data_IF_482746071488
#
_entry.id   IF_482746071488
#
_cell.length_a   1.000
_cell.length_b   1.000
_cell.length_c   1.000
_cell.angle_alpha   90.00
_cell.angle_beta   90.00
_cell.angle_gamma   90.00
#
_symmetry.space_group_name_H-M   'P 1'
#
loop_
_entity.id
_entity.type
_entity.pdbx_description
1 polymer ?
#
# COMPACT_ATOMS: atom_id res chain seq x y z
N UNK A 1 -2.77 -28.46 -12.51
CA UNK A 1 -2.36 -27.37 -13.01
C UNK A 1 -3.61 -26.85 -11.52
N UNK A 2 -3.09 -26.66 -10.27
CA UNK A 2 -3.50 -26.31 -9.32
C UNK A 2 -3.78 -24.75 -8.83
N UNK A 3 -4.90 -23.93 -9.20
CA UNK A 3 -5.01 -22.54 -9.30
C UNK A 3 -5.97 -22.47 -7.83
N UNK A 4 -5.15 -21.31 -7.00
CA UNK A 4 -6.11 -20.70 -5.62
C UNK A 4 -6.72 -19.18 -5.95
N UNK A 5 -8.08 -19.06 -6.02
CA UNK A 5 -8.39 -17.74 -5.60
C UNK A 5 -8.62 -17.74 -4.13
N UNK A 6 -8.04 -16.64 -3.73
CA UNK A 6 -8.26 -16.11 -2.57
C UNK A 6 -8.92 -14.55 -2.81
N UNK A 7 -10.35 -14.42 -2.30
CA UNK A 7 -11.69 -13.92 -2.19
C UNK A 7 -11.66 -13.37 -0.66
N UNK A 8 -11.36 -11.90 -0.92
CA UNK A 8 -11.38 -11.22 0.40
C UNK A 8 -13.08 -10.97 1.08
N UNK A 9 -13.60 -11.04 2.18
CA UNK A 9 -14.96 -10.85 2.68
C UNK A 9 -15.76 -9.92 2.01
N UNK A 10 -15.73 -8.82 1.34
CA UNK A 10 -16.58 -7.57 0.77
C UNK A 10 -17.20 -7.56 -0.35
N UNK A 11 -16.63 -8.49 -1.08
CA UNK A 11 -16.79 -8.82 -2.84
C UNK A 11 -17.73 -10.05 -2.80
N UNK A 12 -18.30 -10.34 -2.10
CA UNK A 12 -19.23 -12.41 -1.96
C UNK A 12 -20.44 -11.64 -1.22
N UNK A 13 -20.41 -10.67 -0.59
CA UNK A 13 -21.40 -9.98 0.01
C UNK A 13 -22.51 -10.56 1.06
N UNK A 14 -21.48 -11.27 2.09
CA UNK A 14 -22.01 -11.66 3.43
C UNK A 14 -21.20 -12.80 3.65
N UNK A 15 -21.07 -13.16 5.29
CA UNK A 15 -20.11 -14.09 5.96
C UNK A 15 -20.13 -15.39 5.92
N UNK A 16 -21.59 -16.05 5.59
CA UNK A 16 -21.64 -17.00 5.52
C UNK A 16 -22.11 -18.21 4.13
N UNK A 17 -22.71 -17.49 3.21
CA UNK A 17 -24.09 -17.76 2.09
C UNK A 17 -23.85 -17.37 0.97
N UNK A 18 -22.33 -16.64 0.52
CA UNK A 18 -22.35 -15.66 -0.63
C UNK A 18 -22.42 -16.68 -1.84
N UNK A 19 -24.05 -16.76 -2.46
CA UNK A 19 -24.05 -17.71 -3.72
C UNK A 19 -23.02 -17.36 -4.88
N UNK A 20 -22.24 -18.39 -5.25
CA UNK A 20 -21.21 -18.56 -6.02
C UNK A 20 -21.75 -17.69 -7.20
N UNK A 21 -21.05 -16.47 -7.68
CA UNK A 21 -21.33 -15.96 -9.36
C UNK A 21 -21.65 -17.49 -10.05
N UNK A 22 -23.35 -17.31 -10.50
CA UNK A 22 -23.55 -18.20 -12.01
C UNK A 22 -23.26 -17.08 -12.78
N UNK A 23 -22.13 -16.96 -13.75
CA UNK A 23 -22.25 -16.33 -15.12
C UNK A 23 -22.02 -17.54 -15.85
N UNK A 24 -22.31 -17.04 -17.10
CA UNK A 24 -22.58 -17.89 -18.04
C UNK A 24 -21.18 -17.41 -19.45
N UNK A 25 -19.97 -17.82 -18.45
CA UNK A 25 -18.75 -17.44 -19.00
C UNK A 25 -17.69 -18.51 -18.55
N UNK A 26 -16.25 -18.65 -18.94
CA UNK A 26 -15.54 -19.34 -18.71
C UNK A 26 -15.30 -19.17 -16.99
N UNK A 27 -15.05 -18.19 -16.69
CA UNK A 27 -14.59 -17.18 -15.64
C UNK A 27 -15.97 -18.29 -14.59
N UNK A 28 -17.16 -17.71 -14.79
CA UNK A 28 -18.04 -18.56 -14.05
C UNK A 28 -18.02 -19.67 -14.14
N UNK A 29 -17.84 -21.05 -15.09
CA UNK A 29 -17.86 -22.05 -15.20
C UNK A 29 -16.52 -22.79 -13.77
N UNK A 30 -15.38 -21.75 -14.12
CA UNK A 30 -14.21 -22.33 -13.31
C UNK A 30 -14.58 -21.69 -11.53
N UNK A 31 -15.25 -20.52 -11.34
CA UNK A 31 -15.43 -20.19 -9.93
C UNK A 31 -16.57 -21.63 -9.45
N UNK A 32 -17.52 -21.80 -10.24
CA UNK A 32 -18.34 -22.73 -10.06
C UNK A 32 -17.57 -24.32 -9.45
N UNK A 33 -16.59 -25.02 -9.80
CA UNK A 33 -15.93 -25.89 -9.92
C UNK A 33 -14.86 -25.05 -8.82
N UNK A 34 -14.63 -24.10 -8.86
CA UNK A 34 -12.97 -23.94 -7.38
C UNK A 34 -13.67 -24.10 -5.84
N UNK A 35 -12.60 -24.64 -5.21
CA UNK A 35 -12.53 -25.21 -3.76
C UNK A 35 -12.24 -23.49 -3.16
N UNK A 36 -13.41 -23.47 -2.70
CA UNK A 36 -13.14 -21.99 -1.71
C UNK A 36 -12.84 -22.60 -0.02
N UNK A 37 -11.56 -22.33 -0.08
CA UNK A 37 -10.89 -22.08 1.44
C UNK A 37 -10.84 -20.77 1.85
N UNK A 38 -10.98 -20.52 3.39
CA UNK A 38 -12.09 -19.23 3.99
C UNK A 38 -10.92 -19.09 4.64
N UNK A 39 -9.83 -18.38 4.93
CA UNK A 39 -9.31 -17.34 5.58
C UNK A 39 -10.05 -16.83 6.78
N UNK A 40 -9.67 -16.99 7.78
CA UNK A 40 -10.28 -16.73 9.32
C UNK A 40 -9.89 -15.74 9.65
N UNK A 41 -10.06 -14.21 9.79
CA UNK A 41 -9.41 -13.19 10.13
C UNK A 41 -8.82 -13.51 11.78
N UNK A 42 -7.61 -13.35 12.12
CA UNK A 42 -6.49 -13.14 12.70
C UNK A 42 -7.64 -13.11 14.41
N UNK A 43 -7.58 -13.98 15.23
CA UNK A 43 -7.92 -14.02 16.36
C UNK A 43 -7.36 -12.64 17.44
N UNK A 44 -6.17 -12.41 16.71
CA UNK A 44 -5.58 -11.16 17.46
C UNK A 44 -5.52 -9.60 16.39
N UNK A 45 -5.69 -8.92 17.39
CA UNK A 45 -4.89 -7.45 16.12
C UNK A 45 -3.71 -7.69 15.67
N UNK A 46 -3.36 -7.54 14.19
CA UNK A 46 -2.22 -7.50 13.48
C UNK A 46 -2.10 -6.27 12.79
N UNK A 47 -0.81 -5.52 12.90
CA UNK A 47 -0.74 -4.17 11.74
C UNK A 47 -0.45 -4.90 10.29
N UNK A 48 -0.20 -6.46 10.43
CA UNK A 48 -0.12 -7.18 9.07
C UNK A 48 -1.13 -7.96 8.64
N UNK A 49 -2.54 -7.81 8.63
CA UNK A 49 -3.36 -9.01 8.33
C UNK A 49 -2.91 -9.67 7.28
N UNK A 50 -2.30 -9.08 6.34
CA UNK A 50 -2.47 -9.46 4.77
C UNK A 50 -0.93 -10.35 4.72
N UNK A 51 -0.22 -10.90 6.20
CA UNK A 51 0.54 -12.10 6.47
C UNK A 51 -0.26 -13.58 5.78
N UNK A 52 -1.60 -13.49 5.82
CA UNK A 52 -2.41 -14.90 6.11
C UNK A 52 -2.40 -14.91 4.59
N UNK A 53 -2.06 -14.03 3.86
CA UNK A 53 -2.15 -14.67 2.34
C UNK A 53 -0.85 -15.32 2.21
N UNK A 54 -0.09 -15.00 2.23
CA UNK A 54 1.44 -15.70 2.21
C UNK A 54 1.47 -17.12 3.49
N UNK A 55 0.55 -17.56 3.78
CA UNK A 55 -0.03 -19.05 4.90
C UNK A 55 1.02 -18.76 6.47
N UNK A 56 1.58 -17.62 6.58
CA UNK A 56 1.86 -16.94 7.89
C UNK A 56 1.08 -16.16 8.62
N UNK A 57 1.35 -16.71 10.08
CA UNK A 57 0.57 -15.95 11.14
C UNK A 57 0.90 -14.62 11.27
N UNK A 58 -0.11 -13.72 11.39
CA UNK A 58 -0.12 -12.43 11.31
C UNK A 58 0.62 -11.72 12.68
N UNK A 59 0.19 -12.34 13.89
CA UNK A 59 0.54 -11.59 15.17
C UNK A 59 1.80 -12.02 15.08
N UNK A 60 2.58 -13.29 14.22
CA UNK A 60 3.95 -13.26 14.64
C UNK A 60 4.87 -12.39 13.71
N UNK A 61 4.65 -11.88 12.51
CA UNK A 61 5.18 -11.17 11.45
C UNK A 61 4.86 -9.82 11.43
N UNK A 62 4.55 -8.91 12.27
CA UNK A 62 3.93 -7.56 12.05
C UNK A 62 5.24 -6.88 12.01
N UNK A 63 4.48 -5.64 11.26
CA UNK A 63 5.60 -4.06 11.10
C UNK A 63 4.34 -3.15 10.77
N UNK A 64 4.95 -2.11 11.01
CA UNK A 64 4.72 -0.74 10.95
C UNK A 64 3.99 -0.64 8.83
N UNK A 65 3.64 0.51 8.87
CA UNK A 65 3.19 0.97 7.62
C UNK A 65 4.36 1.57 6.67
N UNK A 66 5.80 2.10 7.67
CA UNK A 66 7.13 2.46 6.72
C UNK A 66 7.81 1.49 6.54
N UNK A 67 7.93 0.74 6.96
CA UNK A 67 8.29 -0.81 6.70
C UNK A 67 7.99 -1.18 5.19
N UNK A 68 6.21 -1.03 5.25
CA UNK A 68 5.97 -1.52 3.86
C UNK A 68 5.76 -0.86 2.97
N UNK A 69 5.66 0.49 3.04
CA UNK A 69 5.98 1.70 2.10
C UNK A 69 7.19 1.60 1.21
N UNK A 70 8.30 1.64 1.79
CA UNK A 70 9.71 1.20 1.51
C UNK A 70 9.81 -0.25 0.67
N UNK A 71 9.13 -1.26 1.24
CA UNK A 71 9.45 -2.65 0.68
C UNK A 71 8.86 -2.54 -0.83
N UNK A 72 7.59 -1.80 -0.43
CA UNK A 72 7.02 -1.83 -2.12
C UNK A 72 7.82 -1.08 -2.87
N UNK A 73 8.76 -0.25 -2.84
CA UNK A 73 9.93 0.14 -4.07
C UNK A 73 10.77 -0.84 -4.21
N UNK A 74 10.65 -1.62 -3.49
CA UNK A 74 11.56 -2.82 -3.86
C UNK A 74 13.09 -2.41 -4.28
N UNK A 75 14.28 -3.05 -5.15
CA UNK A 75 15.26 -2.20 -6.03
C UNK A 75 15.39 -1.31 -6.02
N UNK A 76 14.18 -0.12 -6.66
CA UNK A 76 13.75 1.10 -6.80
C UNK A 76 14.04 2.24 -6.12
N UNK A 77 14.22 1.60 -4.73
CA UNK A 77 14.01 2.82 -3.34
C UNK A 77 15.52 3.00 -3.52
N UNK A 78 15.96 4.20 -3.62
CA UNK A 78 17.13 4.93 -3.97
C UNK A 78 17.94 4.83 -2.54
N UNK A 79 18.92 3.57 -2.76
CA UNK A 79 20.16 3.11 -2.12
C UNK A 79 19.51 2.08 -0.75
N UNK A 80 20.41 1.62 -0.19
CA UNK A 80 20.35 0.54 0.73
C UNK A 80 19.81 0.70 2.20
N UNK A 81 18.84 -0.17 2.02
CA UNK A 81 18.17 0.20 3.61
C UNK A 81 18.79 -0.54 4.80
N UNK A 82 19.38 0.30 5.89
CA UNK A 82 20.64 -0.43 6.74
C UNK A 82 19.08 -1.05 7.96
N UNK A 83 19.37 -2.33 8.89
CA UNK A 83 19.04 -2.82 10.04
C UNK A 83 18.29 -2.09 10.96
N UNK A 84 19.24 -0.79 11.43
CA UNK A 84 18.57 0.42 11.74
C UNK A 84 18.24 1.89 11.14
N UNK A 85 17.80 1.74 9.88
CA UNK A 85 17.06 3.06 9.29
C UNK A 85 15.40 3.00 9.88
N UNK A 86 14.97 4.10 10.38
CA UNK A 86 14.20 4.07 10.74
C UNK A 86 12.77 4.64 9.24
N UNK A 87 12.22 3.88 8.81
CA UNK A 87 11.21 3.97 7.53
C UNK A 87 9.88 4.61 7.93
N UNK A 88 9.54 4.86 7.33
CA UNK A 88 7.56 6.18 6.87
C UNK A 88 7.28 5.87 6.41
N UNK A 89 5.64 5.53 5.99
CA UNK A 89 4.92 5.89 4.85
C UNK A 89 4.99 7.12 4.62
N UNK A 90 4.49 7.88 3.53
CA UNK A 90 4.57 9.28 3.18
C UNK A 90 2.88 9.07 2.16
N UNK A 91 2.22 10.14 3.42
CA UNK A 91 0.94 10.14 2.25
C UNK A 91 0.30 11.46 2.28
N UNK A 92 -0.12 12.27 1.42
CA UNK A 92 -0.10 13.36 0.90
C UNK A 92 -1.66 14.07 1.53
N UNK A 93 -1.63 15.25 2.05
CA UNK A 93 -2.38 15.63 3.31
C UNK A 93 -2.15 17.50 2.70
N UNK A 94 -3.55 17.96 2.87
CA UNK A 94 -3.51 19.27 2.32
C UNK A 94 -3.83 20.24 3.82
N UNK A 95 -4.19 21.73 3.62
CA UNK A 95 -4.05 22.27 5.13
C UNK A 95 -5.58 23.11 4.34
N UNK A 96 -6.51 23.16 5.37
CA UNK A 96 -7.97 23.87 5.40
C UNK A 96 -7.44 25.41 5.23
N UNK A 97 -8.59 26.54 5.58
CA UNK A 97 -8.38 27.75 6.02
C UNK A 97 -7.71 27.96 6.97
N UNK A 98 -8.32 27.47 8.06
CA UNK A 98 -7.71 27.39 9.41
C UNK A 98 -6.67 26.69 9.71
N UNK A 99 -5.77 26.14 8.98
CA UNK A 99 -4.76 25.41 8.84
C UNK A 99 -4.72 24.10 9.71
N UNK A 100 -6.00 23.67 9.58
CA UNK A 100 -5.88 22.08 9.71
C UNK A 100 -5.76 21.13 8.70
N UNK A 101 -5.13 19.98 9.41
CA UNK A 101 -4.43 18.78 8.22
C UNK A 101 -5.42 18.18 7.73
N UNK A 102 -6.02 18.01 6.74
CA UNK A 102 -6.95 17.84 5.99
C UNK A 102 -6.58 16.15 5.09
N UNK A 103 -6.96 14.89 4.77
CA UNK A 103 -6.98 14.21 3.73
C UNK A 103 -7.09 14.57 2.51
N UNK A 104 -5.83 14.07 1.47
CA UNK A 104 -6.04 14.17 0.09
C UNK A 104 -5.14 13.03 -0.60
N UNK A 105 -6.63 12.87 -1.97
CA UNK A 105 -5.35 11.92 -2.95
C UNK A 105 -4.07 12.31 -3.00
N UNK A 106 -3.59 11.78 -3.64
CA UNK A 106 -2.08 11.58 -4.40
C UNK A 106 -2.46 12.34 -5.77
N UNK A 107 -1.44 13.26 -5.84
CA UNK A 107 -1.46 13.89 -7.48
C UNK A 107 -1.27 12.76 -8.41
N UNK A 108 -1.62 12.69 -9.67
CA UNK A 108 -1.42 11.71 -10.52
C UNK A 108 -0.63 12.58 -11.83
N UNK A 109 -0.33 11.48 -12.74
CA UNK A 109 0.10 12.02 -14.18
C UNK A 109 1.30 13.02 -13.83
N UNK A 110 0.88 14.05 -14.71
CA UNK A 110 1.61 15.10 -14.73
C UNK A 110 2.57 16.02 -13.77
N UNK A 111 1.37 16.25 -12.72
CA UNK A 111 1.21 16.74 -11.02
C UNK A 111 2.03 15.64 -10.72
N UNK A 112 2.38 14.45 -10.43
CA UNK A 112 2.66 13.31 -9.65
C UNK A 112 3.99 13.74 -9.94
N UNK A 113 4.63 13.68 -11.04
CA UNK A 113 6.15 13.84 -11.75
C UNK A 113 6.90 14.70 -11.06
N UNK A 114 6.12 16.29 -11.76
CA UNK A 114 6.20 17.90 -11.19
C UNK A 114 6.03 17.79 -9.91
N UNK A 115 5.63 17.30 -8.74
CA UNK A 115 5.27 17.67 -7.28
C UNK A 115 6.36 16.99 -6.59
N UNK A 116 6.67 15.86 -7.31
CA UNK A 116 7.61 15.11 -6.64
C UNK A 116 9.19 15.07 -7.11
N UNK A 117 9.36 15.19 -8.41
CA UNK A 117 10.60 16.19 -8.50
C UNK A 117 10.82 17.82 -8.17
N UNK A 118 10.29 18.50 -7.44
CA UNK A 118 10.51 19.53 -6.63
C UNK A 118 10.87 19.13 -5.47
N UNK A 119 9.99 18.23 -4.91
CA UNK A 119 10.30 17.54 -3.33
C UNK A 119 11.79 17.10 -3.62
N UNK A 120 12.48 16.36 -4.46
CA UNK A 120 13.71 16.06 -4.50
C UNK A 120 15.00 16.97 -3.44
N UNK A 121 15.17 17.65 -2.96
CA UNK A 121 15.89 18.54 -2.45
C UNK A 121 15.71 18.51 -0.94
N UNK A 122 14.79 17.20 -0.49
CA UNK A 122 14.22 16.92 0.81
C UNK A 122 14.88 15.71 1.47
N UNK A 123 15.34 15.43 0.30
CA UNK A 123 16.72 14.47 0.60
C UNK A 123 17.75 15.02 0.98
N UNK A 124 18.79 13.94 2.08
CA UNK A 124 19.94 14.58 2.87
C UNK A 124 20.49 13.66 2.98
N UNK A 125 21.63 13.33 3.32
CA UNK A 125 22.72 12.11 3.91
C UNK A 125 21.83 11.89 5.15
N UNK A 126 21.36 12.19 5.55
CA UNK A 126 20.55 11.39 6.98
C UNK A 126 19.00 11.29 6.98
N UNK A 127 18.28 11.61 5.77
CA UNK A 127 17.02 11.20 4.84
C UNK A 127 17.07 10.94 3.23
N UNK A 128 16.55 9.65 3.17
CA UNK A 128 16.26 9.35 1.94
C UNK A 128 15.04 9.51 1.41
N UNK A 129 14.32 10.64 0.36
CA UNK A 129 13.33 10.65 0.06
C UNK A 129 13.14 9.77 -1.18
N UNK A 130 12.22 9.28 -1.47
CA UNK A 130 11.37 8.08 -2.78
C UNK A 130 9.96 8.56 -2.73
N UNK A 131 10.06 8.83 -4.24
CA UNK A 131 8.57 8.71 -4.75
C UNK A 131 8.38 7.81 -6.32
N UNK A 132 7.83 6.75 -5.81
CA UNK A 132 7.51 5.93 -7.15
C UNK A 132 6.22 5.27 -7.05
N UNK A 133 5.49 5.08 -8.71
CA UNK A 133 4.21 4.20 -8.34
C UNK A 133 3.13 4.88 -7.83
N UNK A 134 3.13 5.80 -7.71
CA UNK A 134 2.01 6.26 -7.16
C UNK A 134 2.28 6.34 -5.41
N UNK A 135 3.12 6.47 -4.74
CA UNK A 135 3.28 6.47 -3.21
C UNK A 135 4.84 7.43 -3.13
N UNK A 136 4.87 7.83 -2.02
CA UNK A 136 6.05 8.46 -1.38
C UNK A 136 6.93 7.30 -0.09
N UNK A 137 8.34 7.43 0.14
CA UNK A 137 8.69 6.76 1.52
C UNK A 137 9.68 7.82 1.67
N UNK A 138 9.98 7.56 2.91
CA UNK A 138 11.17 8.20 3.69
C UNK A 138 11.74 6.92 4.87
N UNK A 139 13.11 6.89 4.32
CA UNK A 139 13.92 6.73 4.90
C UNK A 139 15.06 7.46 5.75
N UNK A 140 15.05 7.54 7.03
CA UNK A 140 15.77 8.06 8.05
C UNK A 140 16.84 7.29 8.97
N UNK A 141 18.44 7.21 8.04
CA UNK A 141 19.39 6.74 8.52
C UNK A 141 20.04 6.52 9.52
N UNK A 142 20.09 5.65 10.33
CA UNK A 142 20.39 5.63 12.01
C UNK A 142 19.53 6.20 12.60
N UNK A 143 18.12 6.24 12.48
CA UNK A 143 17.30 7.00 12.84
C UNK A 143 16.76 6.25 14.07
N UNK A 144 15.56 6.68 14.95
CA UNK A 144 14.80 5.91 16.41
C UNK A 144 13.82 5.72 16.14
N UNK A 145 13.22 4.78 16.76
CA UNK A 145 11.60 4.45 17.25
C UNK A 145 11.00 5.31 18.17
N UNK A 146 11.73 6.32 19.32
CA UNK A 146 11.40 6.78 20.38
C UNK A 146 10.83 8.16 19.80
N UNK A 147 9.81 7.88 19.02
CA UNK A 147 9.73 9.02 18.11
C UNK A 147 7.93 8.66 18.06
N UNK A 148 6.59 9.72 18.63
CA UNK A 148 5.10 10.07 18.33
C UNK A 148 5.19 10.32 16.91
N UNK A 149 4.70 9.64 16.07
CA UNK A 149 3.84 10.47 14.58
C UNK A 149 2.08 9.64 14.36
N UNK A 150 1.47 10.94 14.15
CA UNK A 150 0.16 10.12 14.47
C UNK A 150 0.19 9.50 12.69
N UNK A 151 -0.56 8.57 12.57
CA UNK A 151 -1.38 8.24 11.11
C UNK A 151 -2.08 9.28 10.32
N UNK A 152 -2.11 9.71 9.03
CA UNK A 152 -3.13 10.32 8.41
C UNK A 152 -4.40 10.98 8.92
N UNK A 153 -5.47 9.72 9.50
CA UNK A 153 -6.40 9.63 9.79
C UNK A 153 -6.91 9.97 11.26
N UNK A 154 -5.64 10.31 11.98
CA UNK A 154 -5.70 10.66 13.04
C UNK A 154 -5.00 11.86 13.47
N UNK A 155 -4.32 12.54 12.33
CA UNK A 155 -3.72 13.60 12.02
C UNK A 155 -4.84 14.73 11.85
N UNK A 156 -6.04 14.17 10.40
CA UNK A 156 -7.24 14.71 10.31
C UNK A 156 -7.43 15.77 11.15
N UNK A 157 -7.55 16.92 10.96
CA UNK A 157 -8.61 17.90 11.52
C UNK A 157 -8.27 19.00 12.53
N UNK A 158 -6.78 18.03 13.06
CA UNK A 158 -6.23 18.55 14.19
C UNK A 158 -5.09 20.33 13.47
N UNK A 159 -5.25 21.14 13.86
CA UNK A 159 -3.61 22.24 13.56
C UNK A 159 -2.52 21.41 13.48
N UNK A 160 -2.29 21.58 12.56
CA UNK A 160 -0.96 20.57 11.93
C UNK A 160 0.34 21.00 12.83
N UNK A 161 0.40 22.39 13.64
CA UNK A 161 1.62 22.44 14.37
C UNK A 161 1.28 21.84 15.29
N UNK A 162 0.32 21.12 15.71
CA UNK A 162 0.13 20.06 17.19
C UNK A 162 0.00 18.86 16.99
N UNK A 163 -0.20 18.37 15.65
CA UNK A 163 0.26 17.68 15.08
C UNK A 163 1.44 17.06 14.67
N UNK A 164 2.31 17.15 14.54
CA UNK A 164 3.43 17.63 14.25
C UNK A 164 4.59 16.56 15.15
N UNK A 165 5.14 15.51 14.89
CA UNK A 165 6.31 14.53 15.23
C UNK A 165 6.92 15.23 16.72
N UNK A 166 6.95 14.23 17.63
CA UNK A 166 7.21 14.30 18.72
C UNK A 166 8.39 13.50 19.41
N UNK A 167 9.62 13.75 20.29
CA UNK A 167 10.33 12.63 20.70
C UNK A 167 11.39 12.56 19.59
N UNK A 168 12.59 11.63 19.43
CA UNK A 168 13.56 11.73 19.11
C UNK A 168 13.85 11.93 17.29
N UNK A 169 14.64 12.79 17.10
CA UNK A 169 14.78 13.09 15.66
C UNK A 169 13.21 14.66 15.10
N UNK A 170 12.41 14.86 16.37
CA UNK A 170 11.55 15.39 16.26
C UNK A 170 11.83 16.81 15.10
N UNK A 171 12.75 17.52 15.40
CA UNK A 171 13.63 18.72 14.58
C UNK A 171 13.90 18.72 12.99
N UNK A 172 14.40 17.36 13.17
CA UNK A 172 14.58 17.20 11.70
C UNK A 172 12.84 16.52 10.56
N UNK A 173 12.29 15.95 11.49
CA UNK A 173 11.19 15.26 10.55
C UNK A 173 10.23 16.85 10.41
N UNK A 174 10.20 17.56 11.53
CA UNK A 174 9.52 18.82 11.30
C UNK A 174 10.02 19.79 10.42
N UNK A 175 11.36 20.22 10.00
CA UNK A 175 12.36 20.66 9.31
C UNK A 175 11.23 20.28 7.75
N UNK A 176 12.04 18.75 7.49
CA UNK A 176 11.27 18.12 6.71
C UNK A 176 9.78 18.26 6.01
N UNK A 177 8.45 18.08 7.01
CA UNK A 177 7.33 18.84 6.45
C UNK A 177 7.45 20.40 6.51
N UNK A 178 7.75 21.18 7.29
CA UNK A 178 8.43 22.52 7.06
C UNK A 178 8.68 23.28 5.69
N UNK A 179 9.77 22.40 5.30
CA UNK A 179 10.75 22.81 3.63
C UNK A 179 9.84 21.75 2.92
N UNK A 180 9.22 20.82 2.63
CA UNK A 180 8.29 20.17 2.23
C UNK A 180 6.68 21.42 2.11
N UNK A 181 6.06 21.95 2.88
CA UNK A 181 4.74 23.04 2.70
C UNK A 181 5.29 24.26 1.60
N UNK A 182 6.90 24.48 2.50
CA UNK A 182 7.49 25.54 1.51
C UNK A 182 7.44 25.81 0.11
N UNK A 183 8.34 24.36 -0.67
CA UNK A 183 8.44 24.01 -1.84
C UNK A 183 7.30 23.56 -2.79
N UNK A 184 5.86 23.15 -1.96
CA UNK A 184 4.58 22.65 -2.60
C UNK A 184 3.61 23.93 -2.80
N UNK A 185 3.88 24.57 -1.64
CA UNK A 185 3.41 26.31 -1.64
C UNK A 185 3.50 27.03 -2.88
N UNK A 186 4.78 27.16 -2.82
CA UNK A 186 5.11 28.26 -4.35
C UNK A 186 5.12 27.48 -5.72
N UNK A 187 5.08 25.94 -5.51
CA UNK A 187 4.66 25.44 -7.24
C UNK A 187 3.43 25.81 -7.56
N UNK A 188 3.67 26.01 -8.95
CA UNK A 188 3.32 26.50 -9.70
C UNK A 188 1.84 25.36 -10.25
N UNK A 189 1.59 23.98 -10.22
CA UNK A 189 0.68 23.29 -9.91
C UNK A 189 -0.28 23.47 -9.03
N UNK A 190 0.03 23.74 -7.82
CA UNK A 190 -0.69 23.93 -6.26
C UNK A 190 -1.24 25.68 -6.48
N UNK A 191 -0.39 26.51 -7.09
CA UNK A 191 -1.11 27.48 -7.56
C UNK A 191 -2.22 27.98 -8.53
N UNK A 192 -2.12 27.04 -9.64
CA UNK A 192 -3.32 27.03 -10.40
C UNK A 192 -4.34 26.28 -9.71
N UNK A 193 -4.21 24.99 -8.94
CA UNK A 193 -5.43 24.10 -8.65
C UNK A 193 -6.14 25.04 -7.16
N UNK A 194 -5.11 26.46 -6.56
CA UNK A 194 -6.30 27.07 -5.59
C UNK A 194 -7.00 28.41 -6.86
N UNK A 195 -6.34 28.78 -8.05
CA UNK A 195 -7.15 29.63 -8.75
C UNK A 195 -8.30 29.22 -9.63
N UNK A 196 -8.03 27.74 -9.74
CA UNK A 196 -8.87 27.06 -10.06
C UNK A 196 -10.42 26.32 -8.98
N UNK A 197 -10.19 27.19 -7.56
CA UNK A 197 -10.94 26.08 -6.55
C UNK A 197 -10.48 25.21 -5.59
N UNK A 198 -9.27 24.19 -5.99
CA UNK A 198 -9.34 22.84 -5.93
C UNK A 198 -7.96 23.22 -4.70
N UNK A 199 -7.97 22.29 -3.71
CA UNK A 199 -7.68 22.17 -2.47
C UNK A 199 -5.81 22.15 -2.85
N UNK A 200 -5.06 22.30 -2.29
CA UNK A 200 -3.49 22.25 -3.22
C UNK A 200 -2.73 21.00 -2.54
N UNK A 201 -2.02 20.48 -2.65
CA UNK A 201 -1.24 19.08 -2.35
C UNK A 201 -0.18 20.18 -1.10
N UNK A 202 -0.50 20.14 -0.24
CA UNK A 202 0.69 20.76 0.55
C UNK A 202 1.77 20.26 1.15
N UNK A 203 1.05 19.08 2.21
CA UNK A 203 1.68 17.94 3.06
C UNK A 203 2.54 16.61 2.30
N UNK A 204 3.45 16.65 2.84
CA UNK A 204 3.81 14.98 2.49
C UNK A 204 4.20 14.89 4.26
N UNK A 205 3.47 13.94 4.54
CA UNK A 205 3.11 13.63 5.83
C UNK A 205 3.42 12.28 6.31
N UNK A 206 4.65 12.37 7.43
CA UNK A 206 5.48 10.97 7.14
C UNK A 206 4.76 10.52 8.86
N UNK A 207 4.50 9.10 8.35
CA UNK A 207 3.98 8.19 9.52
C UNK A 207 4.09 6.71 9.56
N UNK A 208 4.08 5.95 10.43
CA UNK A 208 4.16 4.25 10.93
C UNK A 208 5.36 4.22 10.86
N UNK A 209 6.11 5.05 11.71
CA UNK A 209 7.75 4.48 12.01
C UNK A 209 7.45 3.05 12.22
N UNK A 210 8.98 2.66 11.31
CA UNK A 210 9.60 1.15 11.83
C UNK A 210 10.72 0.65 11.23
N UNK A 211 11.75 -0.25 11.33
CA UNK A 211 12.50 -0.62 11.19
C UNK A 211 12.58 -1.72 10.36
N UNK A 212 13.33 -2.02 9.43
CA UNK A 212 13.43 -2.92 7.92
C UNK A 212 13.44 -4.21 9.08
N UNK A 213 11.87 -5.16 8.48
CA UNK A 213 11.60 -6.35 9.56
C UNK A 213 12.48 -7.00 8.97
N UNK A 214 12.66 -8.48 9.92
CA UNK A 214 13.70 -9.12 10.01
C UNK A 214 12.66 -10.79 9.90
N UNK A 215 12.59 -10.50 8.85
CA UNK A 215 11.34 -11.86 8.37
C UNK A 215 12.24 -12.81 7.83
N UNK A 216 11.84 -14.31 8.46
CA UNK A 216 12.72 -15.50 7.37
C UNK A 216 12.15 -15.23 5.95
N UNK A 217 13.50 -15.81 4.97
CA UNK A 217 13.43 -15.71 3.87
C UNK A 217 11.90 -16.90 3.56
N UNK A 218 11.17 -16.65 2.69
CA UNK A 218 9.70 -17.75 2.50
C UNK A 218 10.26 -18.71 1.93
N UNK A 219 10.05 -19.74 2.63
CA UNK A 219 10.15 -21.37 1.81
C UNK A 219 8.91 -21.43 1.66
N UNK A 220 7.94 -21.33 0.28
CA UNK A 220 7.01 -21.53 0.28
C UNK A 220 6.29 -22.60 0.61
N UNK A 221 4.39 -22.11 1.19
CA UNK A 221 3.58 -23.12 1.78
C UNK A 221 3.05 -23.97 0.77
N UNK A 222 3.63 -23.35 -0.48
CA UNK A 222 2.75 -24.48 -1.51
C UNK A 222 3.52 -24.71 -2.25
N UNK A 223 4.42 -25.19 -1.91
CA UNK A 223 5.61 -26.00 -3.05
C UNK A 223 6.17 -25.79 -4.48
N UNK A 224 5.51 -24.07 -4.47
CA UNK A 224 5.98 -23.61 -6.03
C UNK A 224 6.67 -22.58 -6.13
N UNK A 225 7.35 -21.98 -6.55
CA UNK A 225 8.02 -20.32 -6.46
C UNK A 225 6.52 -19.46 -7.05
N UNK A 226 6.37 -18.69 -5.46
CA UNK A 226 5.27 -17.67 -5.81
C UNK A 226 5.74 -16.28 -6.33
N UNK A 227 5.00 -15.48 -7.41
CA UNK A 227 5.40 -14.41 -7.76
C UNK A 227 4.28 -13.40 -7.45
N UNK A 228 4.35 -12.45 -7.17
CA UNK A 228 3.60 -11.31 -6.69
C UNK A 228 3.38 -9.81 -7.96
N UNK A 229 1.90 -10.29 -7.94
CA UNK A 229 1.65 -9.24 -9.35
C UNK A 229 0.32 -8.84 -8.49
N UNK A 230 0.44 -7.14 -7.79
CA UNK A 230 -0.53 -6.15 -7.41
C UNK A 230 0.06 -4.93 -7.11
N UNK A 231 -1.09 -4.11 -7.56
CA UNK A 231 -0.97 -2.46 -6.94
C UNK A 231 -0.73 -2.04 -5.78
N UNK A 232 -1.21 -2.68 -4.79
CA UNK A 232 -1.31 -2.66 -3.44
C UNK A 232 -0.26 -2.74 -2.35
N UNK A 233 0.58 -1.33 -2.08
CA UNK A 233 1.45 -1.03 -1.26
C UNK A 233 2.05 -2.35 -0.36
N UNK A 234 1.20 -2.04 1.06
CA UNK A 234 1.35 -3.23 1.92
C UNK A 234 1.50 -4.77 1.19
N UNK A 235 1.04 -5.17 0.48
CA UNK A 235 0.78 -5.96 -0.07
C UNK A 235 2.62 -6.56 -1.30
N UNK A 236 2.80 -5.61 -1.61
CA UNK A 236 3.93 -5.67 -2.28
C UNK A 236 5.32 -5.41 -1.24
N UNK A 237 5.28 -4.82 -0.46
CA UNK A 237 5.71 -4.04 0.88
C UNK A 237 6.32 -5.83 1.59
N UNK A 238 4.91 -6.38 1.67
CA UNK A 238 5.33 -7.68 2.16
C UNK A 238 6.04 -8.83 1.76
N UNK A 239 5.87 -9.38 0.42
CA UNK A 239 6.27 -9.92 -0.61
C UNK A 239 8.11 -9.42 -0.54
N UNK A 240 8.22 -8.51 -0.59
CA UNK A 240 9.44 -7.61 -0.92
C UNK A 240 10.59 -8.23 0.06
N UNK A 241 10.00 -8.03 1.77
CA UNK A 241 10.66 -8.12 2.51
C UNK A 241 10.69 -9.77 2.87
N UNK A 242 9.69 -10.18 2.39
CA UNK A 242 9.37 -12.06 2.76
C UNK A 242 10.71 -12.77 1.09
N UNK A 243 11.34 -11.95 0.59
CA UNK A 243 11.73 -12.07 -0.99
C UNK A 243 11.00 -13.24 -1.92
N UNK A 244 10.02 -12.57 -1.49
CA UNK A 244 9.23 -13.31 -3.18
C UNK A 244 9.50 -12.08 -3.97
N UNK A 245 9.74 -12.94 -5.40
CA UNK A 245 9.35 -11.98 -6.24
C UNK A 245 8.50 -11.06 -6.89
N UNK A 246 8.71 -9.84 -7.54
CA UNK A 246 7.57 -9.26 -8.10
C UNK A 246 7.26 -9.71 -9.75
N UNK A 247 7.82 -10.66 -10.15
CA UNK A 247 7.35 -11.34 -11.20
C UNK A 247 6.64 -12.79 -11.35
N UNK A 248 5.55 -13.18 -12.15
CA UNK A 248 5.33 -14.88 -11.56
C UNK A 248 6.36 -15.71 -11.91
N UNK A 249 7.05 -16.68 -11.59
CA UNK A 249 7.45 -17.73 -11.91
C UNK A 249 6.66 -18.65 -12.21
N UNK A 250 6.32 -19.52 -11.47
CA UNK A 250 5.20 -20.90 -11.59
C UNK A 250 4.01 -20.71 -10.90
N UNK A 251 3.82 -19.66 -9.97
CA UNK A 251 2.31 -19.18 -9.13
C UNK A 251 2.23 -17.78 -9.16
N UNK A 252 1.36 -17.72 -8.91
CA UNK A 252 0.84 -15.97 -9.21
C UNK A 252 0.37 -15.53 -7.91
N UNK A 253 0.24 -14.17 -6.93
CA UNK A 253 -0.37 -14.01 -5.64
C UNK A 253 -1.32 -12.29 -6.43
N UNK A 254 -2.67 -12.53 -7.56
CA UNK A 254 -2.99 -11.26 -7.82
C UNK A 254 -3.57 -11.07 -7.10
N UNK A 255 -3.81 -9.60 -6.55
CA UNK A 255 -4.62 -8.71 -5.30
C UNK A 255 -5.65 -7.82 -6.04
N UNK A 256 -6.80 -8.15 -6.01
CA UNK A 256 -7.70 -7.01 -7.07
C UNK A 256 -7.80 -6.14 -6.14
N UNK A 257 -7.78 -4.82 -6.33
CA UNK A 257 -8.27 -3.38 -5.65
C UNK A 257 -9.24 -3.55 -5.12
N UNK A 258 -9.95 -2.88 -3.93
CA UNK A 258 -10.54 -2.31 -2.87
C UNK A 258 -12.10 -2.13 -3.79
N UNK A 259 -12.84 -2.64 -3.31
CA UNK A 259 -13.99 -2.85 -4.14
C UNK A 259 -14.99 -1.52 -3.94
N UNK A 260 -15.47 -1.33 -4.57
CA UNK A 260 -16.90 -0.17 -4.56
C UNK A 260 -17.65 0.22 -3.78
N UNK A 261 -18.02 0.76 -3.18
CA UNK A 261 -19.33 0.81 -1.91
C UNK A 261 -20.39 0.50 -2.80
N UNK A 262 -20.63 0.59 -4.27
CA UNK A 262 -22.05 0.32 -4.33
C UNK A 262 -22.01 -1.06 -5.15
N UNK A 263 -23.35 -1.49 -4.88
CA UNK A 263 -23.10 -3.25 -4.85
C UNK A 263 -22.95 -3.63 -6.57
N UNK A 264 -23.89 -2.68 -7.37
CA UNK A 264 -23.82 -3.10 -9.05
C UNK A 264 -22.53 -2.71 -9.80
N UNK A 265 -22.10 -1.37 -9.16
CA UNK A 265 -20.58 -1.35 -9.68
C UNK A 265 -19.60 -2.43 -9.18
N UNK A 266 -20.10 -2.59 -8.08
CA UNK A 266 -18.92 -4.07 -7.67
C UNK A 266 -18.92 -5.04 -8.46
N UNK A 267 -20.14 -5.54 -8.67
CA UNK A 267 -20.44 -6.57 -9.28
C UNK A 267 -19.95 -6.91 -10.54
N UNK A 268 -20.14 -5.59 -11.25
CA UNK A 268 -19.29 -4.98 -12.44
C UNK A 268 -17.80 -5.15 -12.79
N UNK A 269 -17.73 -5.03 -11.58
CA UNK A 269 -16.18 -4.70 -11.86
C UNK A 269 -15.45 -6.03 -11.30
N UNK A 270 -16.21 -7.44 -10.49
CA UNK A 270 -15.73 -8.32 -9.81
C UNK A 270 -16.08 -9.10 -11.58
N UNK A 271 -16.95 -8.98 -11.96
CA UNK A 271 -17.02 -9.89 -13.13
C UNK A 271 -15.95 -9.33 -14.60
N UNK A 272 -15.75 -7.92 -14.85
CA UNK A 272 -15.06 -7.50 -15.61
C UNK A 272 -13.68 -8.05 -15.06
N UNK A 273 -13.33 -8.07 -14.31
CA UNK A 273 -11.90 -8.31 -13.39
C UNK A 273 -11.88 -10.44 -13.82
N UNK A 274 -12.53 -10.57 -13.36
CA UNK A 274 -12.70 -12.13 -13.18
C UNK A 274 -12.76 -12.74 -14.69
N UNK A 275 -13.14 -12.35 -15.86
CA UNK A 275 -13.74 -12.56 -17.15
C UNK A 275 -12.00 -12.37 -17.84
N UNK A 276 -11.34 -11.05 -17.28
CA UNK A 276 -10.17 -10.57 -17.96
C UNK A 276 -9.14 -11.57 -17.42
N UNK A 277 -9.02 -12.61 -15.84
CA UNK A 277 -8.08 -12.64 -15.13
C UNK A 277 -8.30 -14.42 -15.15
N UNK A 278 -9.37 -14.72 -15.06
CA UNK A 278 -9.68 -16.30 -14.55
C UNK A 278 -9.85 -17.26 -15.36
N UNK A 279 -10.16 -16.83 -17.02
CA UNK A 279 -10.15 -17.81 -18.11
C UNK A 279 -9.23 -18.43 -18.31
N UNK A 280 -9.27 -19.95 -17.84
CA UNK A 280 -8.59 -21.20 -18.04
C UNK A 280 -7.94 -21.21 -19.31
N UNK A 281 -8.56 -21.00 -20.63
CA UNK A 281 -8.20 -20.31 -22.14
C UNK A 281 -7.06 -20.13 -22.54
N UNK A 282 -7.14 -18.31 -21.35
CA UNK A 282 -6.22 -17.13 -22.31
C UNK A 282 -4.89 -17.91 -21.38
N UNK A 283 -4.96 -18.95 -20.32
CA UNK A 283 -3.83 -18.94 -19.35
C UNK A 283 -2.52 -20.07 -20.41
N UNK A 284 -1.09 -19.04 -20.69
CA UNK A 284 -0.32 -19.89 -21.31
C UNK A 284 0.79 -20.24 -20.13
N UNK A 285 0.74 -19.78 -19.04
CA UNK A 285 1.47 -19.03 -18.12
C UNK A 285 1.20 -19.75 -16.32
N UNK A 286 0.86 -21.11 -16.36
CA UNK A 286 1.75 -21.35 -14.70
C UNK A 286 0.28 -21.63 -13.98
N UNK A 287 0.32 -21.80 -13.15
CA UNK A 287 -0.82 -22.02 -11.11
C UNK A 287 -0.90 -20.86 -11.18
N UNK A 288 -2.13 -19.80 -11.07
CA UNK A 288 -1.91 -18.04 -10.26
C UNK A 288 -2.64 -18.28 -8.76
N UNK A 289 -2.30 -17.74 -7.87
CA UNK A 289 -3.17 -17.61 -6.36
C UNK A 289 -3.04 -16.08 -7.07
N UNK A 290 -4.67 -15.95 -6.91
CA UNK A 290 -5.52 -14.89 -6.62
C UNK A 290 -5.94 -13.99 -5.80
N UNK A 291 -6.17 -13.09 -5.03
CA UNK A 291 -5.95 -12.65 -3.76
C UNK A 291 -7.02 -11.09 -4.08
N UNK A 292 -8.13 -11.07 -3.89
CA UNK A 292 -9.26 -10.17 -3.70
C UNK A 292 -9.11 -10.02 -2.53
N UNK A 293 -8.76 -8.56 -2.36
CA UNK A 293 -9.21 -7.72 -1.20
C UNK A 293 -10.51 -7.54 -1.26
N UNK A 294 -11.05 -7.58 -0.19
CA UNK A 294 -12.25 -6.13 0.19
C UNK A 294 -12.11 -5.79 1.99
N UNK A 295 -12.57 -4.64 1.65
CA UNK A 295 -12.47 -4.06 3.67
C UNK A 295 -13.98 -4.26 3.46
#
# INVERSE_FOLDING_TARGET
MERRLVVWPGWLGGPDDAPRPEWDSPAGEWLAQAQVERLVAPEQPSHTPEMAWFGLEPHLYTTEDGPLAVGAMGKEFPGPVGARDTLFALDWMTLDADNHLALSDAPTGEAWQALTAALKPLSTPRLTLAALRGHCALAWHQGSLDLGVLAPAEAAGKLWQTALPQGDGEPMLRRFIDDGINILMEHEINRRRVDEGHAPWLVLWPWGPGFRPDWPSFGLPFGSPLGVVTKERRVRGIAHWLGVPEQALDCRLEVMPTPPDDPEEREYKWREWAEANLDPRADKEGPRITVVHTT
#
